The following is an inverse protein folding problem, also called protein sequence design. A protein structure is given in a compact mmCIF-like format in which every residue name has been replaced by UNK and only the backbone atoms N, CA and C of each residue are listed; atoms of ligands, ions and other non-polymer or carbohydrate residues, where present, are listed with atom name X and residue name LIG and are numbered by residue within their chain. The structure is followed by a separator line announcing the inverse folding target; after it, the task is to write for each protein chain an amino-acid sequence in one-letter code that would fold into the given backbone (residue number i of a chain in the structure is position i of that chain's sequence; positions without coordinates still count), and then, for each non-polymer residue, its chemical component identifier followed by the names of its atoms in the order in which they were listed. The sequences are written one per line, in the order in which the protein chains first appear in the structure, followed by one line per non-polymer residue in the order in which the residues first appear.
data_IF_316969523882
#
_entry.id   IF_316969523882
#
_cell.length_a   1.000
_cell.length_b   1.000
_cell.length_c   1.000
_cell.angle_alpha   90.00
_cell.angle_beta   90.00
_cell.angle_gamma   90.00
#
_symmetry.space_group_name_H-M   'P 1'
#
loop_
_entity.id
_entity.type
_entity.pdbx_description
1 polymer ?
#
# COMPACT_ATOMS: atom_id res chain seq x y z
N UNK A 1 35.19 22.88 12.08
CA UNK A 1 34.03 21.75 12.33
C UNK A 1 34.63 20.93 14.08
N UNK A 2 35.31 21.80 14.64
CA UNK A 2 35.54 20.76 15.96
C UNK A 2 34.52 21.35 17.19
N UNK A 3 34.36 22.69 16.57
CA UNK A 3 33.55 23.60 17.55
C UNK A 3 34.30 24.46 18.80
N UNK A 4 36.12 24.79 18.52
CA UNK A 4 36.66 25.50 19.70
C UNK A 4 36.96 26.40 19.24
N UNK A 5 36.24 27.82 20.38
CA UNK A 5 36.49 29.10 20.59
C UNK A 5 38.47 29.02 19.85
N UNK A 6 38.74 30.32 19.41
CA UNK A 6 39.75 30.73 19.30
C UNK A 6 40.47 31.45 20.53
N UNK A 7 40.94 31.40 21.42
CA UNK A 7 41.07 31.61 22.64
C UNK A 7 41.89 33.16 22.46
N UNK A 8 42.39 33.50 21.23
CA UNK A 8 42.84 34.76 21.24
C UNK A 8 41.85 35.95 20.41
N UNK A 9 41.01 36.87 21.07
CA UNK A 9 39.56 37.79 20.63
C UNK A 9 40.50 38.75 19.99
N UNK A 10 40.34 38.96 19.11
CA UNK A 10 40.34 40.07 17.88
C UNK A 10 39.43 41.28 18.64
N UNK A 11 40.29 42.12 19.14
CA UNK A 11 39.70 43.78 19.92
C UNK A 11 39.78 44.78 19.15
N UNK A 12 40.42 44.89 17.96
CA UNK A 12 40.07 46.30 16.45
C UNK A 12 39.30 45.49 15.67
N UNK A 13 39.17 47.08 14.80
CA UNK A 13 38.42 47.14 13.72
C UNK A 13 39.03 47.25 12.51
N UNK A 14 37.87 46.85 11.44
CA UNK A 14 39.06 47.20 9.90
C UNK A 14 39.42 48.42 9.61
N UNK A 15 38.86 50.02 10.65
CA UNK A 15 38.89 51.27 10.49
C UNK A 15 40.12 51.65 11.54
N UNK A 16 40.37 51.02 12.36
CA UNK A 16 41.02 51.45 13.61
C UNK A 16 42.42 50.71 12.74
N UNK A 17 42.76 49.48 12.04
CA UNK A 17 43.37 48.52 11.31
C UNK A 17 43.78 47.49 12.28
N UNK A 18 44.22 46.89 11.77
CA UNK A 18 44.27 44.74 13.05
C UNK A 18 45.55 44.67 13.02
N UNK A 19 46.31 44.45 14.09
CA UNK A 19 47.76 43.97 14.18
C UNK A 19 47.98 42.42 13.18
N UNK A 20 49.42 42.40 12.93
CA UNK A 20 49.70 41.12 11.71
C UNK A 20 49.08 40.00 12.64
N UNK A 21 48.58 39.73 13.79
CA UNK A 21 48.65 38.50 14.84
C UNK A 21 46.91 38.95 14.22
N UNK A 22 46.31 39.89 14.47
CA UNK A 22 44.78 39.63 14.16
C UNK A 22 44.14 39.13 12.86
N UNK A 23 45.03 40.04 12.00
CA UNK A 23 45.00 40.04 10.11
C UNK A 23 45.13 38.36 9.81
N UNK A 24 46.22 37.95 10.61
CA UNK A 24 46.19 36.37 10.48
C UNK A 24 45.32 35.82 10.96
N UNK A 25 44.66 35.30 12.01
CA UNK A 25 43.59 35.11 12.07
C UNK A 25 42.69 34.81 11.63
N UNK A 26 42.07 35.99 11.39
CA UNK A 26 41.05 36.97 10.77
C UNK A 26 40.46 35.92 9.23
N UNK A 27 42.17 36.18 8.56
CA UNK A 27 42.39 35.61 7.37
C UNK A 27 42.40 33.90 7.40
N UNK A 28 42.60 33.38 8.46
CA UNK A 28 42.89 32.09 8.88
C UNK A 28 40.99 31.40 8.87
N UNK A 29 40.66 32.61 9.80
CA UNK A 29 38.95 31.80 10.58
C UNK A 29 37.99 32.03 8.88
N UNK A 30 38.55 32.94 7.95
CA UNK A 30 37.73 33.38 6.56
C UNK A 30 38.01 32.44 5.66
N UNK A 31 38.96 31.75 5.54
CA UNK A 31 39.44 30.57 4.66
C UNK A 31 38.38 29.30 5.33
N UNK A 32 38.93 29.29 6.17
CA UNK A 32 38.07 27.95 7.01
C UNK A 32 36.67 28.06 7.20
N UNK A 33 36.32 28.65 7.70
CA UNK A 33 34.42 29.68 6.48
C UNK A 33 33.84 28.96 5.36
N UNK A 34 34.75 29.77 4.01
CA UNK A 34 34.43 29.46 2.85
C UNK A 34 34.88 27.84 2.65
N UNK A 35 35.93 27.14 3.03
CA UNK A 35 35.84 25.71 2.98
C UNK A 35 34.98 25.08 3.54
N UNK A 36 34.65 25.27 4.82
CA UNK A 36 33.46 24.52 5.11
C UNK A 36 32.24 24.73 4.45
N UNK A 37 31.91 26.22 4.56
CA UNK A 37 30.11 26.39 3.54
C UNK A 37 30.45 25.32 2.21
N UNK A 38 31.59 25.32 1.33
CA UNK A 38 31.56 24.79 0.05
C UNK A 38 31.66 23.19 0.39
N UNK A 39 31.99 22.67 1.35
CA UNK A 39 31.86 21.22 1.86
C UNK A 39 30.36 20.84 2.19
N UNK A 40 30.11 22.00 2.94
CA UNK A 40 28.77 21.51 3.74
C UNK A 40 27.84 21.79 2.31
N UNK A 41 27.94 22.54 1.08
CA UNK A 41 27.15 22.87 0.13
C UNK A 41 27.35 21.43 -0.78
N UNK A 42 28.01 20.69 -0.74
CA UNK A 42 28.16 19.91 -1.43
C UNK A 42 27.68 18.25 -1.09
N UNK A 43 27.83 18.35 0.18
CA UNK A 43 27.09 17.34 0.87
C UNK A 43 25.75 17.40 1.13
N UNK A 44 25.20 18.57 1.46
CA UNK A 44 23.72 18.55 1.28
C UNK A 44 23.01 18.38 -0.47
N UNK A 45 23.96 18.98 -1.50
CA UNK A 45 23.30 18.73 -2.45
C UNK A 45 23.46 17.57 -2.95
N UNK A 46 24.12 16.46 -2.57
CA UNK A 46 24.56 15.01 -2.96
C UNK A 46 23.12 14.59 -1.86
N UNK A 47 23.16 14.30 -0.62
CA UNK A 47 22.42 14.18 0.04
C UNK A 47 20.82 14.71 -0.79
N UNK A 48 20.39 15.74 -0.92
CA UNK A 48 19.35 16.05 -1.65
C UNK A 48 18.89 14.99 -3.03
N UNK A 49 20.10 14.91 -3.59
CA UNK A 49 20.03 14.06 -5.02
C UNK A 49 19.29 13.06 -4.79
N UNK A 50 20.04 12.28 -3.98
CA UNK A 50 19.74 10.79 -3.33
C UNK A 50 18.27 10.74 -2.99
N UNK A 51 17.93 11.56 -1.99
CA UNK A 51 16.93 11.53 -1.54
C UNK A 51 15.53 11.45 -3.16
N UNK A 52 15.65 12.47 -3.51
CA UNK A 52 14.93 12.87 -4.85
C UNK A 52 15.09 11.37 -5.06
N UNK A 53 16.21 11.37 -5.55
CA UNK A 53 16.55 9.93 -6.70
C UNK A 53 15.81 8.74 -5.65
N UNK A 54 15.46 8.00 -4.76
CA UNK A 54 14.61 7.67 -4.09
C UNK A 54 13.04 7.92 -3.96
N UNK A 55 12.77 8.76 -3.91
CA UNK A 55 11.17 9.21 -3.62
C UNK A 55 11.07 9.57 -5.10
N UNK A 56 11.19 10.26 -6.17
CA UNK A 56 10.71 10.42 -7.66
C UNK A 56 9.86 9.12 -7.82
N UNK A 57 10.18 8.10 -7.64
CA UNK A 57 9.16 6.73 -7.72
C UNK A 57 7.93 6.76 -6.74
N UNK A 58 7.94 7.40 -5.53
CA UNK A 58 7.10 7.09 -4.51
C UNK A 58 5.62 7.74 -5.12
N UNK A 59 4.70 7.51 -5.51
CA UNK A 59 3.89 8.09 -6.21
C UNK A 59 2.09 8.01 -5.95
N UNK A 60 1.51 8.24 -5.28
CA UNK A 60 0.09 7.71 -4.78
C UNK A 60 -0.72 7.63 -5.73
N UNK A 61 -0.80 6.36 -6.03
CA UNK A 61 -1.81 5.56 -6.84
C UNK A 61 -3.53 5.34 -6.62
N UNK A 62 -3.68 4.99 -5.24
CA UNK A 62 -4.98 4.20 -5.00
C UNK A 62 -5.28 5.08 -3.15
N UNK A 63 -6.32 4.81 -2.93
CA UNK A 63 -6.82 5.36 -1.31
C UNK A 63 -6.52 4.72 -0.48
N UNK A 64 -6.81 3.57 -0.38
CA UNK A 64 -6.62 2.63 0.61
C UNK A 64 -5.89 1.35 0.12
N UNK A 65 -4.69 1.17 0.80
CA UNK A 65 -4.19 0.08 0.16
C UNK A 65 -4.67 -1.18 1.60
N UNK A 66 -5.13 -0.90 2.38
CA UNK A 66 -6.12 -1.68 2.90
C UNK A 66 -7.16 -2.50 2.55
N UNK A 67 -7.71 -1.68 1.61
CA UNK A 67 -8.72 -2.20 0.38
C UNK A 67 -8.28 -3.36 -0.06
N UNK A 68 -9.05 -4.13 -0.31
CA UNK A 68 -9.18 -5.25 -1.81
C UNK A 68 -10.17 -5.17 -2.34
N UNK A 69 -10.33 -5.48 -3.28
CA UNK A 69 -11.47 -5.79 -4.65
C UNK A 69 -10.97 -7.16 -4.87
N UNK A 70 -11.91 -8.08 -4.23
CA UNK A 70 -12.42 -8.89 -4.65
C UNK A 70 -13.21 -9.62 -6.22
N UNK A 71 -12.22 -10.06 -6.86
CA UNK A 71 -12.98 -10.34 -8.28
C UNK A 71 -13.68 -12.01 -7.85
N UNK A 72 -14.97 -11.53 -8.07
CA UNK A 72 -16.24 -12.74 -7.54
C UNK A 72 -16.05 -13.55 -8.65
N UNK A 73 -15.85 -13.25 -9.79
CA UNK A 73 -15.60 -14.65 -11.05
C UNK A 73 -14.53 -15.24 -11.11
N UNK A 74 -13.36 -14.89 -10.29
CA UNK A 74 -12.56 -15.96 -10.22
C UNK A 74 -12.80 -16.56 -8.93
N UNK A 75 -13.30 -16.02 -7.77
CA UNK A 75 -14.45 -17.17 -6.68
C UNK A 75 -15.12 -17.98 -7.02
N UNK A 76 -15.72 -17.63 -8.05
CA UNK A 76 -16.62 -18.71 -8.54
C UNK A 76 -16.43 -19.69 -9.31
N UNK A 77 -15.46 -19.39 -10.40
CA UNK A 77 -14.88 -20.35 -11.44
C UNK A 77 -14.29 -20.83 -10.66
N UNK A 78 -13.06 -20.95 -9.74
CA UNK A 78 -12.62 -21.67 -8.76
C UNK A 78 -13.49 -22.92 -8.07
N UNK A 79 -14.90 -22.55 -8.08
CA UNK A 79 -15.65 -23.29 -6.91
C UNK A 79 -16.52 -24.05 -8.31
N UNK A 80 -16.42 -23.98 -9.33
CA UNK A 80 -16.66 -24.46 -10.83
C UNK A 80 -16.29 -26.29 -10.50
N UNK A 81 -17.63 -26.78 -11.43
CA UNK A 81 -17.11 -28.36 -11.43
C UNK A 81 -15.89 -29.09 -12.60
N UNK A 82 -16.10 -27.81 -13.50
CA UNK A 82 -15.16 -28.20 -14.64
C UNK A 82 -14.22 -27.07 -15.02
N UNK A 83 -13.52 -27.34 -15.78
CA UNK A 83 -12.37 -25.85 -16.44
C UNK A 83 -13.52 -25.70 -17.39
N UNK A 84 -14.10 -25.79 -18.11
CA UNK A 84 -15.05 -25.51 -19.14
C UNK A 84 -16.44 -24.50 -18.39
N UNK A 85 -16.92 -24.95 -17.52
CA UNK A 85 -18.06 -23.44 -16.21
C UNK A 85 -17.07 -22.63 -15.55
N UNK A 86 -15.63 -22.89 -15.43
CA UNK A 86 -15.05 -22.01 -14.73
C UNK A 86 -14.55 -21.18 -16.30
N UNK A 87 -14.27 -21.12 -17.31
CA UNK A 87 -13.90 -20.56 -18.56
C UNK A 87 -14.59 -19.57 -18.80
N UNK A 88 -15.89 -20.28 -18.97
CA UNK A 88 -17.16 -19.53 -19.05
C UNK A 88 -17.58 -17.96 -18.40
N UNK A 89 -17.24 -18.54 -16.88
CA UNK A 89 -16.85 -17.22 -16.29
C UNK A 89 -15.40 -16.05 -16.16
N UNK A 90 -14.99 -16.77 -16.64
CA UNK A 90 -13.75 -16.15 -17.01
C UNK A 90 -13.21 -15.72 -18.61
N UNK A 91 -14.09 -15.91 -19.43
CA UNK A 91 -13.35 -15.38 -20.83
C UNK A 91 -13.36 -14.32 -20.90
N UNK A 92 -14.19 -13.42 -20.69
CA UNK A 92 -14.14 -11.63 -21.13
C UNK A 92 -12.38 -11.14 -20.24
N UNK A 93 -12.03 -11.50 -19.36
CA UNK A 93 -11.03 -11.38 -18.33
C UNK A 93 -9.81 -12.10 -18.72
N UNK A 94 -9.44 -13.29 -18.85
CA UNK A 94 -8.67 -14.42 -20.07
C UNK A 94 -8.18 -13.80 -21.83
N UNK A 95 -9.16 -13.22 -22.38
CA UNK A 95 -9.51 -13.31 -23.78
C UNK A 95 -8.09 -11.71 -24.14
N UNK A 96 -7.18 -12.22 -24.87
CA UNK A 96 -5.88 -11.45 -25.16
C UNK A 96 -4.95 -11.35 -24.52
N UNK A 97 -5.16 -12.28 -22.80
CA UNK A 97 -3.59 -12.08 -22.41
C UNK A 97 -2.70 -13.07 -22.24
N UNK A 98 -1.23 -12.99 -22.00
CA UNK A 98 -0.49 -13.71 -22.31
C UNK A 98 -0.20 -14.71 -21.51
N UNK A 99 -0.33 -16.14 -22.25
CA UNK A 99 0.53 -17.47 -21.03
C UNK A 99 1.48 -16.97 -20.37
N UNK A 100 1.64 -17.15 -18.75
CA UNK A 100 3.37 -16.88 -17.97
C UNK A 100 4.25 -18.15 -18.24
N UNK A 101 3.67 -19.21 -18.38
CA UNK A 101 4.01 -20.37 -18.42
C UNK A 101 3.63 -21.52 -19.25
N UNK A 102 4.02 -22.23 -19.86
CA UNK A 102 3.57 -22.80 -21.03
C UNK A 102 2.53 -24.61 -20.33
N UNK A 103 1.82 -24.55 -21.04
CA UNK A 103 0.48 -25.63 -21.10
C UNK A 103 0.60 -26.77 -21.32
N UNK A 104 0.75 -27.88 -20.63
CA UNK A 104 1.47 -29.63 -21.34
C UNK A 104 -0.15 -30.22 -21.08
N UNK A 105 -0.31 -30.96 -21.97
CA UNK A 105 -1.59 -32.19 -21.97
C UNK A 105 -1.37 -32.65 -20.38
N UNK A 106 -2.45 -32.94 -19.97
CA UNK A 106 -2.30 -33.68 -18.68
C UNK A 106 -2.10 -35.50 -18.76
N UNK A 107 -2.23 -35.89 -20.06
CA UNK A 107 -1.93 -37.44 -19.98
C UNK A 107 -0.72 -37.76 -20.91
N UNK A 108 -0.38 -36.78 -22.19
CA UNK A 108 1.02 -37.21 -23.36
C UNK A 108 1.85 -36.38 -22.16
N UNK A 109 1.89 -35.36 -21.48
CA UNK A 109 2.94 -34.19 -21.02
C UNK A 109 3.45 -33.47 -21.99
N UNK A 110 3.05 -33.97 -23.08
CA UNK A 110 3.34 -32.11 -24.39
C UNK A 110 2.89 -31.52 -24.44
N UNK A 111 3.88 -30.70 -25.05
CA UNK A 111 3.65 -29.06 -24.62
C UNK A 111 2.53 -28.53 -25.32
N UNK A 112 1.12 -28.36 -24.79
CA UNK A 112 -0.09 -27.93 -26.00
C UNK A 112 0.15 -26.51 -26.21
N UNK A 113 0.45 -25.52 -25.33
CA UNK A 113 0.71 -24.21 -26.03
C UNK A 113 2.34 -23.52 -25.17
N UNK A 114 2.91 -22.74 -25.67
CA UNK A 114 4.20 -22.41 -25.47
C UNK A 114 3.79 -21.06 -24.66
N UNK A 115 5.24 -20.92 -23.71
CA UNK A 115 4.84 -19.54 -22.81
C UNK A 115 4.39 -18.42 -23.79
N UNK A 116 3.92 -17.21 -23.77
CA UNK A 116 3.96 -16.04 -24.00
C UNK A 116 2.90 -16.54 -25.79
N UNK A 117 2.23 -17.69 -25.26
CA UNK A 117 0.96 -17.68 -25.87
C UNK A 117 -0.15 -16.28 -25.67
N UNK A 118 -0.88 -15.92 -26.64
CA UNK A 118 -2.44 -14.98 -26.39
C UNK A 118 -3.54 -16.51 -26.36
N UNK A 119 -4.19 -16.57 -25.07
CA UNK A 119 -5.05 -16.42 -25.02
C UNK A 119 -6.46 -15.99 -25.61
N UNK A 120 -6.72 -16.82 -26.79
CA UNK A 120 -7.64 -16.19 -27.85
C UNK A 120 -9.18 -17.30 -27.53
N UNK A 121 -9.80 -17.44 -28.17
CA UNK A 121 -11.10 -18.19 -27.78
C UNK A 121 -10.83 -19.53 -28.35
N UNK A 122 -9.71 -20.09 -29.39
CA UNK A 122 -9.57 -21.36 -29.51
C UNK A 122 -8.64 -21.89 -28.59
N UNK A 123 -7.59 -20.86 -27.81
CA UNK A 123 -6.98 -22.23 -26.86
C UNK A 123 -7.76 -21.89 -25.67
N UNK A 124 -8.75 -20.99 -25.24
CA UNK A 124 -9.50 -20.96 -24.49
C UNK A 124 -10.32 -22.66 -24.15
N UNK A 125 -11.23 -22.74 -25.25
CA UNK A 125 -11.80 -23.84 -25.57
C UNK A 125 -10.98 -25.10 -25.42
N UNK A 126 -9.78 -25.61 -25.87
CA UNK A 126 -8.87 -26.12 -25.67
C UNK A 126 -8.25 -26.52 -24.29
N UNK A 127 -8.41 -25.62 -23.46
CA UNK A 127 -7.95 -25.30 -22.40
C UNK A 127 -9.46 -26.07 -21.17
N UNK A 128 -10.68 -26.07 -22.26
CA UNK A 128 -11.75 -26.36 -21.35
C UNK A 128 -11.93 -27.81 -21.38
N UNK A 129 -11.89 -28.45 -22.82
CA UNK A 129 -11.81 -29.32 -23.25
C UNK A 129 -11.06 -30.20 -22.95
N UNK A 130 -9.68 -30.17 -22.57
CA UNK A 130 -8.48 -31.22 -21.59
C UNK A 130 -8.92 -30.88 -20.22
N UNK A 131 -9.92 -30.04 -20.00
CA UNK A 131 -9.87 -29.73 -18.12
C UNK A 131 -8.98 -29.43 -17.73
N UNK A 132 -7.70 -28.87 -18.32
CA UNK A 132 -6.97 -28.42 -17.69
C UNK A 132 -6.91 -27.10 -16.33
N UNK A 133 -6.76 -27.25 -15.21
CA UNK A 133 -6.98 -26.68 -14.37
C UNK A 133 -6.88 -26.37 -13.05
N UNK A 134 -5.55 -25.57 -14.21
CA UNK A 134 -4.28 -23.98 -13.74
C UNK A 134 -3.74 -23.77 -14.60
N UNK A 135 -3.64 -22.45 -14.87
CA UNK A 135 -3.20 -21.87 -15.72
C UNK A 135 -2.00 -20.46 -15.19
N UNK A 136 -1.22 -20.67 -15.45
CA UNK A 136 -0.61 -19.15 -15.12
C UNK A 136 -0.04 -18.26 -16.63
N UNK A 137 -0.68 -17.00 -16.00
CA UNK A 137 -1.37 -15.59 -16.52
C UNK A 137 -0.62 -14.52 -16.77
N UNK A 138 -0.28 -13.99 -17.46
CA UNK A 138 0.48 -12.65 -17.34
C UNK A 138 -0.64 -11.46 -16.75
N UNK A 139 -0.39 -10.52 -16.05
CA UNK A 139 -1.37 -9.82 -15.38
C UNK A 139 -1.98 -8.77 -16.37
N UNK A 140 -2.75 -8.51 -16.11
CA UNK A 140 -2.92 -7.51 -17.39
C UNK A 140 -2.54 -6.05 -16.58
N UNK A 141 -1.93 -5.68 -17.62
CA UNK A 141 -0.78 -4.44 -17.06
C UNK A 141 -2.23 -2.79 -17.46
N UNK A 142 -2.28 -2.92 -15.98
CA UNK A 142 -3.45 -1.95 -16.05
C UNK A 142 -2.64 -0.31 -17.28
N UNK A 143 -3.21 -0.37 -18.24
CA UNK A 143 -2.87 0.80 -18.76
C UNK A 143 -3.48 1.95 -17.63
N UNK A 144 -2.41 2.31 -17.15
CA UNK A 144 -2.67 3.67 -16.93
C UNK A 144 -1.49 5.00 -17.93
N UNK A 145 -2.53 5.88 -18.21
CA UNK A 145 -1.97 6.34 -19.51
C UNK A 145 -0.54 6.54 -19.51
N UNK A 146 0.19 6.65 -20.03
CA UNK A 146 1.96 6.87 -20.20
C UNK A 146 2.76 6.49 -19.42
N UNK A 147 3.21 5.11 -18.27
CA UNK A 147 3.94 4.21 -18.09
C UNK A 147 3.70 2.56 -18.58
N UNK A 148 4.31 2.56 -19.18
CA UNK A 148 4.50 0.76 -19.22
C UNK A 148 5.39 -0.01 -18.44
N UNK A 149 4.55 -0.28 -17.41
CA UNK A 149 5.50 -1.09 -16.04
C UNK A 149 5.69 -2.29 -16.72
N UNK A 150 6.94 -2.51 -16.86
CA UNK A 150 7.38 -4.02 -17.68
C UNK A 150 7.46 -4.76 -15.80
N UNK A 151 6.36 -4.71 -14.95
CA UNK A 151 6.40 -5.51 -14.13
C UNK A 151 5.75 -7.10 -14.36
N UNK A 152 6.31 -7.54 -14.78
CA UNK A 152 5.10 -9.20 -14.95
C UNK A 152 4.92 -9.60 -13.65
N UNK A 153 3.82 -9.52 -13.29
CA UNK A 153 3.01 -10.11 -12.10
C UNK A 153 2.39 -11.44 -13.10
N UNK A 154 3.10 -12.03 -12.51
CA UNK A 154 2.34 -13.59 -13.36
C UNK A 154 0.97 -13.99 -11.87
N UNK A 155 -0.27 -14.06 -12.57
CA UNK A 155 -1.23 -14.85 -11.61
C UNK A 155 -1.38 -15.97 -12.03
N UNK A 156 -1.53 -16.81 -10.66
CA UNK A 156 -2.31 -18.21 -11.14
C UNK A 156 -3.61 -18.58 -11.02
N UNK A 157 -4.67 -19.05 -11.69
CA UNK A 157 -5.74 -19.24 -12.27
C UNK A 157 -6.16 -20.31 -11.86
N UNK A 158 -6.72 -20.76 -10.79
CA UNK A 158 -7.46 -22.38 -10.81
C UNK A 158 -8.78 -22.04 -11.47
N UNK A 159 -9.20 -23.62 -12.29
CA UNK A 159 -10.03 -23.63 -13.16
C UNK A 159 -11.12 -24.82 -12.45
N UNK A 160 -11.89 -24.47 -11.50
CA UNK A 160 -12.54 -25.16 -10.96
C UNK A 160 -12.29 -26.63 -9.96
N UNK A 161 -12.78 -27.15 -9.48
CA UNK A 161 -12.20 -28.15 -8.36
C UNK A 161 -13.53 -29.95 -8.93
N UNK A 162 -13.09 -30.87 -9.38
CA UNK A 162 -13.69 -32.00 -9.59
C UNK A 162 -14.68 -32.44 -8.44
N UNK A 163 -13.78 -32.21 -7.23
CA UNK A 163 -14.16 -33.21 -5.99
C UNK A 163 -15.09 -32.30 -5.35
N UNK A 164 -16.53 -32.46 -4.72
CA UNK A 164 -17.72 -31.75 -4.73
C UNK A 164 -17.06 -31.36 -2.92
N UNK A 165 -16.60 -32.89 -1.92
CA UNK A 165 -16.21 -32.13 -0.87
C UNK A 165 -14.94 -31.02 -0.94
N UNK A 166 -13.83 -30.97 -1.88
CA UNK A 166 -12.75 -30.24 -1.90
C UNK A 166 -13.67 -28.88 -2.64
N UNK A 167 -14.68 -29.01 -3.21
CA UNK A 167 -15.45 -27.71 -3.42
C UNK A 167 -15.84 -27.26 -2.66
N UNK A 168 -16.76 -27.72 -1.22
CA UNK A 168 -17.12 -27.43 0.11
C UNK A 168 -16.59 -26.86 0.46
N UNK A 169 -15.01 -27.53 1.10
CA UNK A 169 -14.03 -27.02 1.94
C UNK A 169 -13.54 -25.72 1.52
N UNK A 170 -13.44 -25.51 0.06
CA UNK A 170 -12.97 -24.23 -0.60
C UNK A 170 -13.78 -23.04 -0.07
N UNK A 171 -14.84 -23.54 -0.65
CA UNK A 171 -16.39 -22.61 -0.22
C UNK A 171 -16.43 -22.13 1.30
N UNK A 172 -16.40 -23.36 2.01
CA UNK A 172 -16.24 -22.83 3.68
C UNK A 172 -15.03 -22.09 4.19
N UNK A 173 -14.32 -22.44 3.29
CA UNK A 173 -12.74 -21.42 3.68
C UNK A 173 -13.16 -20.23 3.33
N UNK A 174 -13.40 -19.74 1.89
CA UNK A 174 -13.96 -18.43 1.15
C UNK A 174 -14.69 -17.51 2.31
N UNK A 175 -15.62 -18.42 2.57
CA UNK A 175 -16.45 -17.54 3.56
C UNK A 175 -15.92 -17.44 4.88
N UNK A 176 -15.30 -18.01 5.51
CA UNK A 176 -14.55 -17.79 6.61
C UNK A 176 -13.30 -16.54 6.38
N UNK A 177 -13.05 -16.34 5.32
CA UNK A 177 -12.37 -15.49 4.83
C UNK A 177 -12.54 -14.03 4.69
N UNK A 178 -13.18 -13.93 4.54
CA UNK A 178 -14.57 -12.94 4.19
C UNK A 178 -15.95 -12.37 5.15
N UNK A 179 -15.83 -13.34 6.52
CA UNK A 179 -16.84 -12.99 7.28
C UNK A 179 -16.09 -11.98 8.07
N UNK A 180 -16.80 -11.34 8.54
CA UNK A 180 -16.26 -10.28 9.53
C UNK A 180 -15.33 -9.28 9.09
N UNK A 181 -15.37 -8.79 7.36
CA UNK A 181 -14.38 -7.92 6.97
C UNK A 181 -15.41 -6.42 6.76
N UNK A 182 -15.15 -5.78 6.47
CA UNK A 182 -16.08 -4.29 6.27
C UNK A 182 -16.47 -3.68 5.07
N UNK A 183 -17.46 -3.96 4.56
CA UNK A 183 -17.70 -3.38 2.90
C UNK A 183 -17.48 -2.09 2.44
N UNK A 184 -16.78 -1.90 1.94
CA UNK A 184 -15.88 -0.38 1.60
C UNK A 184 -16.67 0.05 0.32
N UNK A 185 -17.80 -0.25 -0.45
CA UNK A 185 -18.39 0.12 -1.61
C UNK A 185 -19.52 -1.05 -1.79
N UNK A 186 -20.53 -0.23 -1.74
CA UNK A 186 -21.55 -1.37 -1.70
C UNK A 186 -21.36 -2.04 -2.49
N UNK A 187 -22.04 -3.06 -2.48
CA UNK A 187 -22.21 -4.52 -3.24
C UNK A 187 -23.89 -4.34 -3.90
N UNK A 188 -24.51 -4.02 -4.54
CA UNK A 188 -25.67 -3.54 -5.79
C UNK A 188 -25.35 -4.62 -7.08
N UNK A 189 -26.36 -5.43 -7.14
CA UNK A 189 -26.54 -5.67 -8.47
C UNK A 189 -26.89 -5.15 -9.53
N UNK A 190 -27.28 -5.36 -11.27
CA UNK A 190 -27.41 -4.72 -12.09
C UNK A 190 -29.00 -4.31 -11.95
N UNK A 191 -29.66 -5.25 -11.23
CA UNK A 191 -31.31 -5.08 -11.54
C UNK A 191 -31.45 -4.60 -10.28
N UNK A 192 -30.83 -3.82 -9.72
CA UNK A 192 -30.72 -3.26 -8.23
C UNK A 192 -30.45 -3.24 -6.94
N UNK A 193 -30.94 -4.87 -6.96
CA UNK A 193 -30.63 -5.36 -6.04
C UNK A 193 -29.19 -5.55 -5.01
N UNK A 194 -29.68 -4.72 -3.69
CA UNK A 194 -28.92 -4.40 -2.92
C UNK A 194 -28.17 -5.79 -1.48
N UNK A 195 -27.18 -6.15 -1.68
CA UNK A 195 -26.57 -7.70 -1.15
C UNK A 195 -25.90 -6.83 0.44
N UNK A 196 -25.26 -6.10 0.01
CA UNK A 196 -24.26 -5.22 1.34
C UNK A 196 -23.82 -4.21 1.17
N UNK A 197 -23.84 -3.05 2.37
CA UNK A 197 -23.64 -1.20 2.39
C UNK A 197 -22.51 -0.99 2.70
N UNK A 198 -22.10 -0.06 2.02
CA UNK A 198 -21.00 0.50 3.06
C UNK A 198 -20.70 0.43 4.15
N UNK A 199 -20.19 0.06 4.36
CA UNK A 199 -19.36 -0.24 5.96
C UNK A 199 -20.18 -1.48 7.42
N UNK A 200 -21.20 -1.95 5.79
CA UNK A 200 -21.11 -3.32 6.79
C UNK A 200 -20.39 -4.00 7.32
N UNK A 201 -20.54 -4.87 8.26
CA UNK A 201 -19.70 -5.87 8.43
C UNK A 201 -20.41 -7.51 7.76
N UNK A 202 -19.46 -8.18 6.90
CA UNK A 202 -20.07 -9.15 6.03
C UNK A 202 -20.20 -10.36 7.26
N UNK A 203 -21.97 -10.98 7.30
CA UNK A 203 -22.20 -12.33 8.10
C UNK A 203 -21.97 -13.56 6.70
N UNK A 204 -21.65 -14.41 7.60
CA UNK A 204 -21.38 -15.92 6.53
C UNK A 204 -22.71 -15.90 5.50
N UNK A 205 -23.97 -15.69 5.45
CA UNK A 205 -25.06 -15.85 4.90
C UNK A 205 -24.69 -14.57 3.82
N UNK A 206 -24.51 -13.34 4.20
CA UNK A 206 -24.31 -12.03 3.17
C UNK A 206 -22.79 -12.75 2.09
N UNK A 207 -22.15 -13.06 2.71
CA UNK A 207 -21.04 -13.54 1.92
C UNK A 207 -21.38 -15.23 1.02
N UNK A 208 -22.41 -15.92 1.57
CA UNK A 208 -22.69 -17.12 0.37
C UNK A 208 -23.91 -16.69 -0.26
N UNK A 209 -24.89 -15.29 -0.21
CA UNK A 209 -25.79 -14.76 -0.97
C UNK A 209 -24.56 -14.08 -2.44
N UNK A 210 -23.67 -13.10 -1.91
CA UNK A 210 -22.45 -12.66 -2.28
C UNK A 210 -22.20 -13.76 -3.61
N UNK A 211 -21.19 -14.88 -2.78
CA UNK A 211 -20.99 -15.66 -3.94
C UNK A 211 -21.69 -16.21 -4.89
N UNK A 212 -23.24 -16.67 -4.23
CA UNK A 212 -24.06 -17.16 -5.44
C UNK A 212 -24.71 -15.95 -6.11
N UNK A 213 -24.89 -14.65 -6.36
CA UNK A 213 -24.56 -13.79 -6.77
C UNK A 213 -24.46 -13.71 -8.42
N UNK A 214 -24.71 -12.66 -9.33
CA UNK A 214 -24.29 -12.13 -10.45
C UNK A 214 -22.82 -10.98 -10.12
N UNK A 215 -23.02 -10.60 -8.84
CA UNK A 215 -21.96 -9.62 -8.91
C UNK A 215 -20.37 -9.97 -9.50
N UNK A 216 -19.90 -9.43 -10.04
CA UNK A 216 -18.60 -8.99 -10.57
C UNK A 216 -16.99 -8.91 -9.55
N UNK A 217 -17.44 -7.55 -8.64
CA UNK A 217 -16.35 -7.08 -7.73
C UNK A 217 -16.94 -6.88 -6.51
N UNK A 218 -16.09 -7.48 -5.64
CA UNK A 218 -16.22 -7.30 -3.85
C UNK A 218 -14.95 -6.00 -3.49
N UNK A 219 -15.33 -5.51 -2.58
CA UNK A 219 -14.44 -4.41 -2.32
C UNK A 219 -14.50 -4.45 -0.68
N UNK A 220 -13.66 -4.97 -0.17
CA UNK A 220 -13.65 -5.26 1.22
C UNK A 220 -12.49 -4.60 2.01
N UNK A 221 -12.46 -4.02 3.24
CA UNK A 221 -11.50 -4.16 4.27
C UNK A 221 -10.82 -4.81 4.45
N UNK A 222 -9.85 -4.84 4.66
CA UNK A 222 -9.11 -6.06 5.74
C UNK A 222 -8.29 -6.08 6.72
N UNK A 223 -8.69 -4.54 7.54
CA UNK A 223 -8.55 -4.89 9.06
C UNK A 223 -6.99 -4.76 9.20
N UNK A 224 -5.67 -4.72 8.55
CA UNK A 224 -4.92 -5.39 8.80
C UNK A 224 -4.08 -4.19 8.98
N UNK A 225 -3.87 -3.28 9.05
CA UNK A 225 -3.16 -2.01 9.00
C UNK A 225 -1.78 -2.26 9.74
N UNK A 226 -0.64 -1.72 9.36
CA UNK A 226 0.32 -1.50 10.07
C UNK A 226 0.88 -0.09 10.50
N UNK A 227 0.86 0.37 11.57
CA UNK A 227 0.84 1.25 11.59
C UNK A 227 2.42 1.98 12.05
N UNK A 228 3.08 3.01 12.64
CA UNK A 228 3.71 3.10 13.07
C UNK A 228 3.81 3.52 14.61
N UNK A 229 4.64 3.64 15.78
CA UNK A 229 4.17 4.49 17.09
C UNK A 229 4.82 5.76 16.48
N UNK A 230 4.04 6.96 17.54
CA UNK A 230 4.82 8.08 17.50
C UNK A 230 4.33 8.37 18.69
N UNK A 231 5.59 9.37 19.20
CA UNK A 231 5.47 10.50 20.77
C UNK A 231 5.79 11.05 20.53
N UNK A 232 5.36 12.44 21.43
CA UNK A 232 6.17 13.37 21.09
C UNK A 232 7.84 13.71 21.53
N UNK A 233 8.42 14.41 20.56
CA UNK A 233 9.71 14.61 20.76
C UNK A 233 10.17 15.52 22.33
N UNK A 234 10.76 15.07 22.73
CA UNK A 234 11.12 15.96 24.19
C UNK A 234 13.18 15.87 24.06
N UNK A 235 13.75 17.17 24.46
CA UNK A 235 14.59 16.89 24.66
C UNK A 235 14.54 17.68 26.53
N UNK A 236 15.54 16.84 27.07
CA UNK A 236 15.62 16.83 28.95
C UNK A 236 14.42 17.05 29.09
N UNK A 237 14.11 18.38 30.04
CA UNK A 237 13.07 18.57 30.08
C UNK A 237 11.46 19.25 28.99
N UNK A 238 12.28 19.46 28.40
CA UNK A 238 11.25 20.30 27.15
C UNK A 238 10.75 19.39 26.10
N UNK A 239 9.10 20.05 26.01
CA UNK A 239 9.20 19.44 24.55
C UNK A 239 8.83 20.15 23.18
N UNK A 240 10.15 19.52 22.69
CA UNK A 240 10.50 20.18 20.67
C UNK A 240 8.77 20.20 20.29
N UNK A 241 8.34 18.99 20.14
CA UNK A 241 7.12 18.73 19.54
C UNK A 241 6.30 17.90 19.73
N UNK A 242 5.22 18.41 19.99
CA UNK A 242 3.74 17.52 20.75
C UNK A 242 3.62 16.47 19.91
N UNK A 243 2.98 15.59 20.55
CA UNK A 243 1.88 14.06 20.16
C UNK A 243 1.17 14.89 19.04
N UNK A 244 0.42 16.09 19.29
CA UNK A 244 -0.70 16.55 18.55
C UNK A 244 -0.21 17.39 17.36
N UNK A 245 1.13 17.83 17.43
CA UNK A 245 1.55 18.25 16.12
C UNK A 245 1.92 17.13 14.69
N UNK A 246 2.99 15.87 15.73
CA UNK A 246 3.11 15.26 14.95
C UNK A 246 2.41 14.50 14.27
N UNK A 247 0.55 14.10 14.73
CA UNK A 247 -0.10 13.55 14.08
C UNK A 247 -1.02 14.02 13.51
N UNK A 248 -1.19 15.37 13.36
CA UNK A 248 -2.01 16.36 12.32
C UNK A 248 -2.08 15.98 11.16
N UNK A 249 -3.16 15.45 10.53
CA UNK A 249 -3.54 15.50 9.18
C UNK A 249 -2.85 13.96 8.53
N UNK A 250 -2.42 12.87 9.78
CA UNK A 250 -2.24 11.43 9.76
C UNK A 250 -3.13 10.64 9.66
N UNK A 251 -3.11 9.55 9.27
CA UNK A 251 -4.65 8.80 9.69
C UNK A 251 -4.09 7.77 10.45
N UNK A 252 -5.07 7.41 11.79
CA UNK A 252 -4.62 5.73 12.84
C UNK A 252 -4.71 4.93 12.39
N UNK A 253 -3.49 3.89 12.44
CA UNK A 253 -3.68 2.68 12.59
C UNK A 253 -4.25 1.65 13.37
N UNK A 254 -4.83 2.61 14.87
CA UNK A 254 -5.45 1.79 16.13
C UNK A 254 -6.62 2.72 15.97
N UNK A 255 -7.64 2.03 17.22
CA UNK A 255 -8.80 2.74 17.93
C UNK A 255 -8.08 3.36 18.83
N UNK A 256 -8.73 4.33 19.35
CA UNK A 256 -7.55 5.35 20.60
C UNK A 256 -8.91 5.38 21.30
N UNK A 257 -8.87 4.39 22.32
CA UNK A 257 -10.25 4.48 23.85
C UNK A 257 -9.79 5.13 24.92
N UNK A 258 -10.37 6.27 25.32
CA UNK A 258 -9.99 6.49 26.53
C UNK A 258 -10.17 5.42 27.66
N UNK A 259 -8.99 5.20 28.51
CA UNK A 259 -8.67 4.40 29.40
C UNK A 259 -9.63 4.47 30.94
N UNK A 260 -9.89 5.47 30.85
CA UNK A 260 -10.69 6.27 32.04
C UNK A 260 -12.11 6.02 31.58
N UNK A 261 -12.56 6.10 31.02
CA UNK A 261 -14.04 6.30 30.32
C UNK A 261 -14.66 5.03 29.56
N UNK A 262 -14.32 5.03 28.95
CA UNK A 262 -13.96 3.28 28.08
C UNK A 262 -14.38 3.97 26.85
N UNK A 263 -15.02 5.59 26.58
CA UNK A 263 -15.24 6.14 25.08
C UNK A 263 -13.98 5.95 23.60
N UNK A 264 -15.08 5.08 22.88
CA UNK A 264 -13.87 5.49 21.74
C UNK A 264 -13.77 7.27 21.07
N UNK A 265 -12.71 8.00 21.47
CA UNK A 265 -12.57 8.63 21.36
C UNK A 265 -12.52 8.95 19.48
N UNK A 266 -11.57 7.56 18.45
CA UNK A 266 -11.65 7.76 17.42
C UNK A 266 -11.16 6.38 16.98
N UNK A 267 -11.42 5.95 15.75
CA UNK A 267 -11.33 4.86 15.43
C UNK A 267 -10.29 4.47 13.99
N UNK A 268 -9.42 3.47 13.94
CA UNK A 268 -8.96 3.10 12.99
C UNK A 268 -9.26 3.32 11.60
N UNK A 269 -8.19 3.99 10.66
CA UNK A 269 -8.48 4.66 9.62
C UNK A 269 -9.33 6.03 9.41
N UNK A 270 -9.45 6.67 10.92
CA UNK A 270 -9.67 7.92 10.47
C UNK A 270 -8.88 8.92 10.47
N UNK A 271 -9.31 10.13 9.88
CA UNK A 271 -8.32 10.88 9.68
C UNK A 271 -8.27 12.21 10.71
N UNK A 272 -6.38 12.42 11.32
CA UNK A 272 -7.13 13.26 12.77
C UNK A 272 -6.71 14.94 12.09
N UNK A 273 -7.41 15.08 12.58
CA UNK A 273 -7.31 17.25 12.56
C UNK A 273 -6.98 17.56 13.25
N UNK A 274 -6.83 18.52 14.04
CA UNK A 274 -6.28 19.09 15.27
C UNK A 274 -6.91 19.75 16.50
N UNK A 275 -7.94 19.10 16.51
CA UNK A 275 -8.92 19.21 17.29
C UNK A 275 -8.73 17.83 18.13
N UNK A 276 -9.02 16.70 17.13
CA UNK A 276 -9.31 15.23 17.53
C UNK A 276 -7.56 15.43 18.06
N UNK A 277 -6.46 15.66 17.23
CA UNK A 277 -5.01 15.65 17.88
C UNK A 277 -5.00 15.66 19.58
N UNK A 278 -5.53 17.00 19.74
CA UNK A 278 -5.60 17.51 21.48
C UNK A 278 -6.36 16.55 22.27
N UNK A 279 -7.61 15.91 21.69
CA UNK A 279 -7.72 15.34 22.34
C UNK A 279 -7.03 13.80 22.90
N UNK A 280 -6.23 13.45 21.34
CA UNK A 280 -5.86 12.61 21.71
C UNK A 280 -4.46 12.46 22.36
N UNK A 281 -4.00 13.58 22.34
CA UNK A 281 -2.57 13.58 23.35
C UNK A 281 -2.89 14.04 24.57
N UNK A 282 -4.35 14.51 25.24
CA UNK A 282 -4.65 14.48 26.36
C UNK A 282 -4.77 13.10 27.15
N UNK A 283 -5.20 11.91 26.73
CA UNK A 283 -5.71 10.87 26.71
C UNK A 283 -4.61 9.44 26.63
N UNK A 284 -3.50 9.83 25.33
CA UNK A 284 -2.60 8.53 24.99
C UNK A 284 -1.24 9.72 24.87
N UNK A 285 -0.04 8.97 25.32
CA UNK A 285 1.34 9.53 24.91
C UNK A 285 1.41 8.50 23.95
N UNK A 286 1.18 7.95 23.17
CA UNK A 286 1.45 6.81 22.18
C UNK A 286 0.80 6.59 20.85
N UNK A 287 0.58 6.87 19.76
CA UNK A 287 -0.36 6.69 19.25
C UNK A 287 0.56 5.99 17.13
N UNK A 288 -0.33 4.39 17.38
CA UNK A 288 -0.20 3.91 16.20
C UNK A 288 -0.57 5.04 15.03
N UNK A 289 0.00 5.13 13.84
CA UNK A 289 -0.60 5.66 12.41
C UNK A 289 -0.36 5.11 11.85
N UNK A 290 -1.17 5.51 10.30
CA UNK A 290 -0.63 4.76 8.89
C UNK A 290 0.70 5.98 8.95
N UNK A 291 1.79 4.56 8.08
CA UNK A 291 3.01 5.51 7.01
C UNK A 291 3.44 5.07 5.70
N UNK A 292 3.84 5.73 5.16
CA UNK A 292 4.43 5.70 3.67
C UNK A 292 5.39 4.16 4.13
N UNK A 293 5.86 4.10 4.82
CA UNK A 293 7.03 2.88 5.30
C UNK A 293 6.36 1.56 6.04
N UNK A 294 5.14 1.26 5.90
CA UNK A 294 4.18 0.44 6.23
C UNK A 294 3.37 0.29 5.00
N UNK A 295 3.19 0.79 4.38
CA UNK A 295 2.35 0.53 3.13
C UNK A 295 2.11 0.02 2.58
N UNK A 296 1.06 -0.87 1.96
CA UNK A 296 0.81 -2.35 1.32
C UNK A 296 0.92 -2.10 -0.11
N UNK A 297 0.60 -0.75 -0.49
CA UNK A 297 0.43 -0.78 -2.21
C UNK A 297 1.65 -1.35 -2.83
N UNK A 298 1.38 -1.83 -3.88
CA UNK A 298 2.35 -2.75 -4.66
C UNK A 298 3.44 -1.90 -5.92
N UNK A 299 2.41 -1.00 -5.81
CA UNK A 299 3.14 0.46 -7.14
C UNK A 299 3.23 1.94 -6.07
N UNK A 300 4.06 2.13 -5.73
CA UNK A 300 3.92 3.46 -5.04
C UNK A 300 3.29 3.78 -3.86
N UNK A 301 2.73 4.44 -3.36
CA UNK A 301 1.85 4.27 -2.11
C UNK A 301 -0.05 4.56 -1.60
N UNK A 302 -0.21 4.31 -0.81
CA UNK A 302 -1.67 4.57 -0.41
C UNK A 302 -1.79 6.37 -0.34
N UNK A 303 -2.76 6.85 -0.24
CA UNK A 303 -3.28 8.68 0.23
C UNK A 303 -3.36 8.12 1.26
N UNK A 304 -3.97 7.44 2.61
CA UNK A 304 -3.64 6.80 3.53
C UNK A 304 -2.61 6.91 4.49
N UNK A 305 -1.93 6.27 3.22
CA UNK A 305 -0.28 5.73 4.42
C UNK A 305 0.46 7.27 4.11
N UNK A 306 0.31 8.03 3.06
CA UNK A 306 0.64 9.44 2.78
C UNK A 306 0.50 10.43 3.58
N UNK A 307 -1.10 10.19 3.91
CA UNK A 307 -2.05 11.13 4.86
C UNK A 307 -1.62 12.63 4.27
N UNK A 308 -1.08 13.33 5.14
CA UNK A 308 -1.54 14.95 5.08
C UNK A 308 -1.01 15.20 3.56
N UNK A 309 -1.96 16.17 2.61
CA UNK A 309 -1.01 16.46 1.59
C UNK A 309 -0.59 17.97 1.83
N UNK A 310 0.68 18.20 1.55
CA UNK A 310 1.48 19.35 2.18
C UNK A 310 1.61 20.52 1.21
#
# INVERSE_FOLDING_TARGET
PSGKIIDLPITANFREGLTVSDYFISSHGARKGLADTALRTADSGYLTRRLVDVAQDVIVREEDCDVTAINLLQVRARLAESAFDALELLVDSLAGRLLATAIYDPETKDVLYAQDTVLDDEVLEMIGERDIREIMVRGSSVNVEGAVSNAMVTESITLGEPDAKKRKKARAAIIRELSGKEVVREAVLDDGTQLAVEGDFLTDQMVEAIIDSELHELHIRNNNVRGIEVEAITEGTGVIESLADRIVGRVLAEDIVDEATGEVIARINDSVDETLAKRIEGVRKRVSIRSVLTCRSQFGVCMKCYGRDL
#
